data_IF_611819100056
#
_entry.id   IF_611819100056
#
_cell.length_a   1.000
_cell.length_b   1.000
_cell.length_c   1.000
_cell.angle_alpha   90.00
_cell.angle_beta   90.00
_cell.angle_gamma   90.00
#
_symmetry.space_group_name_H-M   'P 1'
#
loop_
_entity.id
_entity.type
_entity.pdbx_description
1 polymer ?
#
# COMPACT_ATOMS: atom_id res chain seq x y z
N UNK A 1 5.58 -10.41 0.49
CA UNK A 1 6.32 -9.60 1.41
C UNK A 1 6.41 -8.55 0.87
N UNK A 2 6.47 -6.95 2.04
CA UNK A 2 6.15 -6.12 2.09
C UNK A 2 7.25 -5.50 2.12
N UNK A 3 8.01 -4.17 0.88
CA UNK A 3 9.16 -3.49 1.17
C UNK A 3 8.70 -2.43 0.41
N UNK A 4 9.62 -1.09 1.74
CA UNK A 4 9.34 0.48 1.30
C UNK A 4 10.47 0.81 1.67
N UNK A 5 10.87 2.08 0.83
CA UNK A 5 12.00 2.83 1.07
C UNK A 5 12.10 3.98 2.44
N UNK A 6 11.35 4.42 3.32
CA UNK A 6 11.80 5.10 4.37
C UNK A 6 11.03 4.51 5.45
N UNK A 7 11.52 4.57 7.23
CA UNK A 7 10.48 4.17 8.19
C UNK A 7 9.52 5.51 8.39
N UNK A 8 9.67 6.32 7.70
CA UNK A 8 8.41 7.65 7.95
C UNK A 8 7.79 8.47 6.66
N UNK A 9 6.79 8.57 6.80
CA UNK A 9 6.14 10.02 5.87
C UNK A 9 5.76 10.59 5.89
N UNK A 10 5.77 11.84 5.42
CA UNK A 10 5.30 13.46 6.20
C UNK A 10 4.16 13.57 5.04
N UNK A 11 2.98 14.52 5.99
CA UNK A 11 1.31 14.39 4.44
C UNK A 11 2.31 15.69 3.46
N UNK A 12 1.72 15.25 2.44
CA UNK A 12 1.63 15.89 1.15
C UNK A 12 2.64 14.86 0.41
N UNK A 13 4.15 14.17 0.79
CA UNK A 13 4.70 12.86 0.39
C UNK A 13 3.86 11.94 -0.28
N UNK A 14 5.10 11.44 -1.04
CA UNK A 14 4.38 9.89 -1.95
C UNK A 14 4.94 8.70 -1.48
N UNK A 15 4.20 8.32 -0.88
CA UNK A 15 4.59 6.88 -0.58
C UNK A 15 4.39 6.15 -1.53
N UNK A 16 5.48 5.12 -1.51
CA UNK A 16 5.69 3.51 -3.03
C UNK A 16 6.15 2.39 -2.00
N UNK A 17 5.03 1.21 -2.13
CA UNK A 17 5.34 0.63 -1.12
C UNK A 17 5.26 -0.99 -2.09
N UNK A 18 5.96 -1.90 -2.34
CA UNK A 18 5.98 -3.24 -3.06
C UNK A 18 5.36 -3.88 -2.05
N UNK A 19 4.38 -5.16 -3.06
CA UNK A 19 4.32 -6.55 -1.95
C UNK A 19 4.29 -7.31 -3.39
N UNK A 20 5.18 -8.32 -3.17
CA UNK A 20 5.61 -8.95 -3.78
C UNK A 20 5.10 -10.69 -3.23
N UNK A 21 4.60 -11.26 -3.93
CA UNK A 21 3.97 -12.47 -3.52
C UNK A 21 4.64 -13.68 -3.58
N UNK A 22 4.73 -14.60 -2.95
CA UNK A 22 5.66 -15.88 -3.30
C UNK A 22 5.32 -16.61 -4.12
N UNK A 23 6.44 -17.71 -4.92
CA UNK A 23 6.35 -18.03 -5.79
C UNK A 23 5.01 -19.10 -5.83
N UNK A 24 3.84 -19.58 -7.21
CA UNK A 24 3.05 -19.95 -7.15
C UNK A 24 2.94 -20.28 -8.28
N UNK A 25 1.48 -21.55 -9.16
CA UNK A 25 0.78 -21.13 -10.28
C UNK A 25 -0.63 -21.86 -9.76
N UNK A 26 -1.49 -21.46 -10.57
CA UNK A 26 -1.25 -20.00 -11.62
C UNK A 26 -0.75 -19.12 -10.69
N UNK A 27 0.09 -17.76 -11.08
CA UNK A 27 0.15 -16.47 -10.38
C UNK A 27 -0.64 -15.92 -9.68
N UNK A 28 -0.71 -15.35 -8.34
CA UNK A 28 -1.14 -15.27 -7.23
C UNK A 28 -1.80 -13.66 -7.79
N UNK A 29 -2.77 -13.44 -7.24
CA UNK A 29 -3.98 -12.15 -7.25
C UNK A 29 -3.53 -11.49 -6.12
N UNK A 30 -3.01 -10.35 -6.70
CA UNK A 30 -2.41 -9.35 -5.40
C UNK A 30 -3.05 -7.89 -5.18
N UNK A 31 -3.60 -7.86 -4.38
CA UNK A 31 -4.22 -6.34 -3.69
C UNK A 31 -4.11 -5.57 -2.49
N UNK A 32 -3.99 -4.30 -2.38
CA UNK A 32 -3.90 -3.55 -1.08
C UNK A 32 -4.78 -2.61 -0.39
N UNK A 33 -4.95 -3.09 0.64
CA UNK A 33 -6.27 -2.45 1.57
C UNK A 33 -4.95 -1.22 2.22
N UNK A 34 -5.78 -0.34 2.51
CA UNK A 34 -5.64 1.08 2.95
C UNK A 34 -6.59 1.17 4.33
N UNK A 35 -5.84 1.59 5.63
CA UNK A 35 -6.97 1.36 6.85
C UNK A 35 -8.07 0.07 6.73
N UNK A 36 -7.99 -1.20 6.14
CA UNK A 36 -9.04 -1.87 5.78
C UNK A 36 -9.79 -1.57 4.23
N UNK A 37 -9.78 -0.66 3.60
CA UNK A 37 -10.32 -0.37 2.66
C UNK A 37 -9.79 -0.90 1.36
N UNK A 38 -10.37 -1.57 0.30
CA UNK A 38 -9.59 -1.58 -0.91
C UNK A 38 -8.73 -0.92 -1.53
N UNK A 39 -7.63 -0.11 -1.92
CA UNK A 39 -6.96 0.70 -2.87
C UNK A 39 -7.36 0.25 -3.87
N UNK A 40 -7.76 1.94 -4.43
CA UNK A 40 -8.33 2.26 -6.08
C UNK A 40 -6.70 1.41 -6.61
N UNK A 41 -7.43 0.79 -7.99
CA UNK A 41 -6.40 0.00 -9.34
C UNK A 41 -5.84 1.05 -10.01
N UNK A 42 -6.14 2.55 -10.14
CA UNK A 42 -5.50 3.36 -10.61
C UNK A 42 -4.16 4.00 -9.71
N UNK A 43 -4.20 3.33 -8.34
CA UNK A 43 -2.67 3.39 -7.29
C UNK A 43 -1.74 2.18 -7.50
N UNK A 44 -1.94 1.01 -8.06
CA UNK A 44 -0.80 -0.03 -8.21
C UNK A 44 -0.61 -0.08 -9.86
N UNK A 45 0.36 -0.96 -9.40
CA UNK A 45 1.23 -0.81 -10.61
C UNK A 45 1.51 -2.65 -10.54
N UNK A 46 0.95 -4.00 -11.46
CA UNK A 46 1.50 -5.07 -11.65
C UNK A 46 2.91 -5.29 -12.14
N UNK A 47 3.95 -6.18 -11.79
CA UNK A 47 4.88 -6.45 -12.32
C UNK A 47 4.88 -7.76 -11.97
N UNK A 48 4.21 -8.75 -13.06
CA UNK A 48 4.77 -9.87 -12.78
C UNK A 48 5.51 -10.66 -13.25
N UNK A 49 6.47 -11.48 -12.84
CA UNK A 49 7.78 -12.64 -13.09
C UNK A 49 7.09 -13.89 -13.61
N UNK A 50 7.87 -14.27 -14.06
CA UNK A 50 7.63 -16.11 -14.90
C UNK A 50 8.59 -16.60 -14.20
N UNK A 51 9.84 -16.24 -13.68
CA UNK A 51 11.00 -17.27 -13.31
C UNK A 51 11.61 -16.44 -12.06
N UNK A 52 11.29 -16.73 -10.33
CA UNK A 52 9.84 -17.46 -10.34
C UNK A 52 8.56 -17.12 -10.47
N UNK A 53 7.74 -18.01 -11.04
CA UNK A 53 6.06 -17.62 -11.29
C UNK A 53 5.48 -16.50 -10.27
N UNK A 54 5.99 -15.70 -10.19
CA UNK A 54 5.20 -14.08 -8.83
C UNK A 54 4.67 -12.81 -9.27
N UNK A 55 3.88 -12.22 -8.67
CA UNK A 55 3.51 -10.83 -9.11
C UNK A 55 4.17 -9.36 -8.01
N UNK A 56 4.54 -8.51 -7.94
CA UNK A 56 4.82 -7.68 -7.51
C UNK A 56 3.65 -6.65 -7.55
N UNK A 57 2.97 -6.14 -7.02
CA UNK A 57 2.32 -5.04 -6.82
C UNK A 57 2.86 -4.03 -5.96
N UNK A 58 3.12 -2.84 -6.77
CA UNK A 58 3.45 -1.50 -6.41
C UNK A 58 2.44 -0.20 -5.83
N UNK A 59 2.20 -0.25 -4.75
CA UNK A 59 0.84 1.12 -4.62
C UNK A 59 1.56 2.37 -4.07
N UNK A 60 1.68 3.28 -5.36
CA UNK A 60 1.56 4.58 -5.10
C UNK A 60 0.59 5.87 -4.05
N UNK A 61 0.48 5.89 -2.81
CA UNK A 61 -0.50 6.48 -2.33
C UNK A 61 0.37 7.95 -2.00
N UNK A 62 -0.43 9.19 -1.92
CA UNK A 62 -0.06 10.37 -1.51
C UNK A 62 -0.29 10.95 -0.15
N UNK A 63 -0.16 10.75 0.92
CA UNK A 63 0.05 10.68 2.54
C UNK A 63 -0.78 12.40 2.56
N UNK A 64 -1.89 12.09 3.21
CA UNK A 64 -2.76 12.96 3.94
C UNK A 64 -2.93 12.92 4.88
N UNK A 65 -3.41 14.04 5.69
CA UNK A 65 -3.31 14.08 6.64
C UNK A 65 -4.64 13.44 7.40
N UNK A 66 -5.67 12.76 7.15
CA UNK A 66 -6.15 11.69 8.02
C UNK A 66 -5.69 10.62 7.98
N UNK A 67 -4.56 10.05 7.40
CA UNK A 67 -3.28 9.18 7.52
C UNK A 67 -2.60 9.00 8.73
N UNK A 68 -2.23 10.61 9.33
CA UNK A 68 -1.89 11.00 10.76
C UNK A 68 -2.29 10.03 12.01
N UNK A 69 -3.35 9.74 12.40
CA UNK A 69 -3.82 8.82 12.87
C UNK A 69 -3.47 7.50 12.81
N UNK A 70 -2.61 6.92 12.07
CA UNK A 70 -2.18 5.81 11.63
C UNK A 70 -2.65 5.50 10.14
N UNK A 71 -1.31 4.76 9.71
CA UNK A 71 -1.70 4.34 8.15
C UNK A 71 -1.48 2.69 8.07
N UNK A 72 -2.21 2.21 8.30
CA UNK A 72 -2.49 0.69 7.98
C UNK A 72 -2.60 -0.22 6.59
N UNK A 73 -1.22 -0.57 6.14
CA UNK A 73 -1.51 -1.27 4.98
C UNK A 73 -1.41 -2.77 5.25
N UNK A 74 -2.43 -3.34 4.11
CA UNK A 74 -2.37 -4.40 4.50
C UNK A 74 -2.50 -5.26 2.87
N UNK A 75 -1.14 -6.28 2.06
CA UNK A 75 -0.98 -6.99 1.16
C UNK A 75 -1.63 -8.09 1.39
N UNK A 76 -3.12 -8.54 0.59
CA UNK A 76 -3.56 -9.76 0.51
C UNK A 76 -3.12 -10.35 -1.11
N UNK A 77 -2.77 -11.68 -1.29
CA UNK A 77 -1.98 -12.58 -1.89
C UNK A 77 -3.27 -13.86 -2.31
N UNK A 78 -3.98 -13.85 -3.28
CA UNK A 78 -4.86 -14.87 -3.27
C UNK A 78 -4.76 -15.97 -4.95
N UNK A 79 -5.51 -17.32 -4.55
CA UNK A 79 -5.18 -18.06 -5.22
C UNK A 79 -6.91 -18.66 -5.33
N UNK A 80 -7.40 -18.52 -6.35
CA UNK A 80 -9.05 -19.28 -6.09
C UNK A 80 -8.82 -20.79 -6.31
N UNK A 81 -9.79 -21.32 -5.60
CA UNK A 81 -10.00 -22.67 -5.28
C UNK A 81 -10.01 -23.35 -6.71
N UNK A 82 -10.74 -22.18 -7.24
CA UNK A 82 -11.53 -23.85 -8.66
C UNK A 82 -11.38 -22.16 -10.26
N UNK A 83 -10.75 -22.75 -10.77
CA UNK A 83 -10.00 -21.67 -12.13
C UNK A 83 -11.78 -21.52 -13.20
N UNK A 84 -12.85 -21.97 -12.65
CA UNK A 84 -13.93 -21.91 -13.62
C UNK A 84 -15.14 -21.04 -12.77
N UNK A 85 -15.82 -20.69 -13.66
CA UNK A 85 -17.08 -19.43 -13.58
C UNK A 85 -17.52 -19.52 -12.28
N UNK A 86 -17.76 -20.70 -11.59
CA UNK A 86 -18.29 -20.79 -10.26
C UNK A 86 -17.36 -20.69 -8.99
N UNK A 87 -16.41 -20.21 -9.02
CA UNK A 87 -15.47 -19.96 -7.60
C UNK A 87 -16.37 -18.54 -7.10
N UNK A 88 -16.28 -18.80 -5.67
CA UNK A 88 -17.37 -18.00 -5.47
C UNK A 88 -16.26 -16.97 -4.32
N UNK A 89 -16.21 -15.50 -3.98
CA UNK A 89 -14.86 -14.98 -3.36
C UNK A 89 -14.54 -15.43 -2.24
N UNK A 90 -15.26 -16.60 -1.08
CA UNK A 90 -14.90 -17.42 -0.12
C UNK A 90 -13.87 -18.67 -0.40
N UNK A 91 -13.85 -18.79 -1.52
CA UNK A 91 -13.18 -20.08 -1.52
C UNK A 91 -11.81 -19.94 -2.49
N UNK A 92 -10.76 -19.76 -2.16
CA UNK A 92 -9.29 -19.48 -1.88
C UNK A 92 -8.62 -20.74 -1.85
N UNK A 93 -7.20 -21.32 -2.87
CA UNK A 93 -6.73 -22.11 -2.81
C UNK A 93 -5.18 -21.72 -1.79
N UNK A 94 -5.01 -20.57 -2.15
CA UNK A 94 -4.17 -19.83 -1.42
C UNK A 94 -5.01 -18.42 -1.08
N UNK A 95 -4.64 -18.31 0.43
CA UNK A 95 -4.60 -16.62 0.64
C UNK A 95 -3.96 -16.29 1.79
N UNK A 96 -3.31 -15.48 1.18
CA UNK A 96 -2.14 -14.65 2.05
C UNK A 96 -2.45 -13.28 2.44
N UNK A 97 -2.03 -13.02 4.16
CA UNK A 97 -2.57 -11.50 3.90
C UNK A 97 -0.96 -11.02 4.89
N UNK A 98 -0.49 -9.81 4.85
CA UNK A 98 0.41 -9.27 5.28
C UNK A 98 0.44 -7.79 5.82
N UNK A 99 -0.09 -7.78 6.91
CA UNK A 99 0.18 -6.26 7.34
C UNK A 99 0.82 -5.13 7.87
N UNK A 100 1.40 -4.28 7.40
CA UNK A 100 2.50 -3.30 8.33
C UNK A 100 1.64 -1.80 8.32
N UNK A 101 2.66 -0.99 9.57
CA UNK A 101 2.07 0.22 9.77
C UNK A 101 2.88 1.10 9.70
N UNK A 102 2.62 2.01 8.82
CA UNK A 102 3.47 3.49 7.98
C UNK A 102 3.58 4.19 9.56
N UNK A 103 4.44 4.84 9.78
CA UNK A 103 4.81 6.16 10.98
C UNK A 103 4.74 7.22 10.08
N UNK A 104 3.41 8.02 9.64
CA UNK A 104 3.30 9.48 9.51
C UNK A 104 3.72 10.54 10.87
N UNK A 105 4.19 10.96 9.92
CA UNK A 105 4.40 12.93 10.17
C UNK A 105 3.48 14.23 10.31
N UNK A 106 2.74 14.78 11.23
CA UNK A 106 2.63 15.83 10.35
C UNK A 106 2.86 17.07 10.03
N UNK A 107 2.50 17.96 9.07
CA UNK A 107 3.15 18.96 8.50
C UNK A 107 4.00 19.80 9.69
N UNK A 108 5.28 20.06 9.73
CA UNK A 108 6.03 21.06 10.48
C UNK A 108 5.03 22.24 9.99
N UNK A 109 4.39 22.68 11.18
CA UNK A 109 3.79 23.99 11.40
C UNK A 109 4.88 25.06 10.67
N UNK A 110 4.68 25.52 9.69
CA UNK A 110 5.79 26.63 9.38
C UNK A 110 5.79 27.83 10.48
N UNK A 111 7.41 28.16 11.34
CA UNK A 111 7.29 28.90 12.29
C UNK A 111 6.56 30.35 12.03
N UNK A 112 5.71 30.61 12.80
CA UNK A 112 4.68 32.14 12.61
C UNK A 112 5.60 33.16 11.94
N UNK A 113 4.83 33.73 11.20
CA UNK A 113 6.02 35.22 10.18
C UNK A 113 6.05 36.26 11.39
N UNK A 114 6.97 35.96 11.91
CA UNK A 114 7.46 37.32 12.71
C UNK A 114 6.70 38.79 11.80
N UNK A 115 6.01 39.25 12.26
CA UNK A 115 5.37 40.41 11.60
C UNK A 115 6.20 41.74 12.34
N UNK A 116 7.43 41.56 11.21
CA UNK A 116 8.37 42.90 10.81
C UNK A 116 7.52 44.13 11.13
N UNK A 117 7.21 44.61 12.34
CA UNK A 117 6.53 46.34 12.51
C UNK A 117 7.53 47.46 12.37
N UNK A 118 7.23 47.74 10.95
CA UNK A 118 8.03 49.14 10.32
C UNK A 118 8.05 50.06 11.68
N UNK A 119 8.93 50.38 12.64
CA UNK A 119 8.91 51.44 13.39
C UNK A 119 8.92 52.74 11.97
N UNK A 120 7.94 53.65 12.76
CA UNK A 120 7.55 55.11 12.00
C UNK A 120 7.75 55.91 12.88
#
# INVERSE_FOLDING_TARGET
HISFGKPMYMVGEMLQVNCTSGPARPTPDVTWLINGLQAHESWMKMFPEESPNSVTVQLGLKIEESYEKGLRLTCISTIPAFLGHHARHSLYADHKEHSIDVKIVGQATQPPTVIQIPNH
#
